data_IF_918958906057
#
_entry.id   IF_918958906057
#
_cell.length_a   1.000
_cell.length_b   1.000
_cell.length_c   1.000
_cell.angle_alpha   90.00
_cell.angle_beta   90.00
_cell.angle_gamma   90.00
#
_symmetry.space_group_name_H-M   'P 1'
#
loop_
_entity.id
_entity.type
_entity.pdbx_description
1 polymer ?
#
# COMPACT_ATOMS: atom_id res chain seq x y z
N UNK A 1 -9.88 -10.59 -2.58
CA UNK A 1 -11.36 -10.93 -3.75
C UNK A 1 -11.77 -9.24 -3.49
N UNK A 2 -12.78 -9.16 -2.77
CA UNK A 2 -13.44 -7.99 -2.59
C UNK A 2 -12.82 -6.63 -2.97
N UNK A 3 -11.76 -6.09 -1.99
CA UNK A 3 -10.52 -5.42 -2.57
C UNK A 3 -9.82 -5.02 -3.73
N UNK A 4 -10.08 -6.37 -4.41
CA UNK A 4 -9.45 -6.47 -5.19
C UNK A 4 -10.31 -6.19 -6.93
N UNK A 5 -11.48 -7.12 -6.65
CA UNK A 5 -12.93 -6.26 -7.69
C UNK A 5 -12.96 -4.72 -7.68
N UNK A 6 -13.20 -4.09 -6.73
CA UNK A 6 -13.12 -2.40 -5.66
C UNK A 6 -11.97 -1.97 -7.12
N UNK A 7 -10.92 -2.40 -6.46
CA UNK A 7 -9.27 -1.56 -7.38
C UNK A 7 -9.57 -2.13 -8.88
N UNK A 8 -10.03 -2.96 -8.77
CA UNK A 8 -9.99 -3.12 -10.55
C UNK A 8 -11.42 -2.22 -11.21
N UNK A 9 -12.44 -2.02 -10.41
CA UNK A 9 -13.46 -1.12 -10.50
C UNK A 9 -13.10 0.44 -10.43
N UNK A 10 -12.48 0.52 -9.50
CA UNK A 10 -11.89 2.30 -9.45
C UNK A 10 -10.25 2.41 -10.17
N UNK A 11 -9.89 1.27 -10.90
CA UNK A 11 -9.10 1.90 -12.65
C UNK A 11 -9.83 1.76 -13.21
N UNK A 12 -11.04 1.60 -13.67
CA UNK A 12 -11.91 2.12 -15.13
C UNK A 12 -12.03 3.12 -14.75
N UNK A 13 -12.12 3.80 -13.94
CA UNK A 13 -12.31 5.69 -14.29
C UNK A 13 -11.03 6.00 -14.06
N UNK A 14 -11.08 7.12 -15.07
CA UNK A 14 -9.88 7.95 -15.81
C UNK A 14 -9.39 8.76 -14.55
N UNK A 15 -10.19 9.46 -13.52
CA UNK A 15 -9.78 9.32 -12.58
C UNK A 15 -9.00 8.98 -11.76
N UNK A 16 -8.81 7.67 -11.56
CA UNK A 16 -7.89 6.96 -10.58
C UNK A 16 -6.58 6.60 -11.26
N UNK A 17 -6.49 7.15 -12.60
CA UNK A 17 -5.03 6.92 -13.23
C UNK A 17 -4.20 8.06 -13.18
N UNK A 18 -4.40 8.79 -12.23
CA UNK A 18 -3.12 9.89 -11.90
C UNK A 18 -2.46 9.20 -10.40
N UNK A 19 -1.84 9.66 -10.25
CA UNK A 19 -0.53 9.17 -9.90
C UNK A 19 -0.75 9.01 -8.06
N UNK A 20 -1.18 10.22 -7.33
CA UNK A 20 -1.54 10.41 -6.79
C UNK A 20 -2.75 9.13 -5.99
N UNK A 21 -4.11 8.87 -7.31
CA UNK A 21 -4.67 7.83 -6.89
C UNK A 21 -4.29 6.61 -6.95
N UNK A 22 -3.47 6.14 -7.87
CA UNK A 22 -2.75 4.96 -8.50
C UNK A 22 -1.88 4.70 -7.04
N UNK A 23 -1.77 5.81 -6.23
CA UNK A 23 -0.47 4.98 -4.96
C UNK A 23 -1.88 5.12 -3.45
N UNK A 24 -3.03 5.58 -3.63
CA UNK A 24 -4.02 5.27 -2.98
C UNK A 24 -4.78 3.96 -3.03
N UNK A 25 -5.02 3.34 -4.62
CA UNK A 25 -5.63 2.67 -5.09
C UNK A 25 -4.17 1.35 -4.68
N UNK A 26 -3.07 1.35 -4.37
CA UNK A 26 -2.14 0.65 -4.11
C UNK A 26 -1.97 0.04 -2.69
N UNK A 27 -2.66 1.09 -2.02
CA UNK A 27 -2.66 0.43 -0.58
C UNK A 27 -3.98 0.08 -0.53
N UNK A 28 -5.17 0.07 -1.25
CA UNK A 28 -6.50 -0.53 -1.08
C UNK A 28 -6.34 -1.98 -1.47
N UNK A 29 -5.38 -2.58 -2.15
CA UNK A 29 -5.58 -4.17 -2.39
C UNK A 29 -3.89 -4.25 -2.70
N UNK A 30 -2.57 -4.57 -2.04
CA UNK A 30 -1.53 -4.29 -2.44
C UNK A 30 -1.09 -5.40 -3.43
N UNK A 31 -1.40 -6.26 -3.31
CA UNK A 31 -0.60 -7.44 -4.79
C UNK A 31 -0.95 -6.55 -6.40
N UNK A 32 -2.25 -6.13 -6.24
CA UNK A 32 -2.95 -5.14 -7.51
C UNK A 32 -1.73 -3.82 -7.86
N UNK A 33 -1.94 -3.47 -6.40
CA UNK A 33 -1.35 -1.92 -6.22
C UNK A 33 0.20 -2.01 -6.76
N UNK A 34 0.68 -2.87 -6.15
CA UNK A 34 1.92 -2.52 -6.69
C UNK A 34 2.98 -2.77 -8.28
N UNK A 35 1.65 -3.73 -8.66
CA UNK A 35 1.83 -4.00 -10.50
C UNK A 35 1.17 -2.53 -10.54
N UNK A 36 0.37 -2.16 -10.57
CA UNK A 36 -0.01 -0.69 -11.10
C UNK A 36 1.06 0.33 -11.12
N UNK A 37 1.59 0.64 -9.70
CA UNK A 37 3.11 1.32 -9.02
C UNK A 37 4.33 0.78 -10.28
N UNK A 38 4.20 -0.35 -10.52
CA UNK A 38 5.47 -0.78 -11.41
C UNK A 38 5.61 -0.48 -12.90
N UNK A 39 4.34 -0.55 -13.32
CA UNK A 39 3.95 0.03 -14.31
C UNK A 39 3.63 1.17 -15.12
N UNK A 40 3.59 1.97 -14.33
CA UNK A 40 3.57 3.62 -14.33
C UNK A 40 4.85 3.57 -14.38
N UNK A 41 5.56 4.60 -15.45
CA UNK A 41 6.95 5.50 -15.02
C UNK A 41 6.52 6.84 -15.04
N UNK A 42 5.97 6.98 -13.74
CA UNK A 42 5.89 8.72 -12.69
C UNK A 42 6.86 9.34 -12.42
N UNK A 43 7.54 8.91 -11.67
CA UNK A 43 9.01 8.48 -10.60
C UNK A 43 10.01 8.16 -11.58
N UNK A 44 11.26 8.69 -11.01
CA UNK A 44 12.55 7.83 -11.06
C UNK A 44 12.66 6.40 -10.36
N UNK A 45 13.18 5.02 -11.14
CA UNK A 45 12.79 4.16 -10.46
C UNK A 45 13.62 4.08 -9.32
N UNK A 46 14.32 4.94 -8.50
CA UNK A 46 14.90 4.39 -7.24
C UNK A 46 13.63 4.91 -6.29
N UNK A 47 13.02 6.19 -6.24
CA UNK A 47 12.08 6.47 -5.58
C UNK A 47 10.73 5.63 -6.01
N UNK A 48 10.19 5.13 -6.82
CA UNK A 48 9.66 3.89 -7.51
C UNK A 48 9.56 2.55 -6.45
N UNK A 49 10.89 2.20 -6.59
CA UNK A 49 11.16 0.97 -5.86
C UNK A 49 10.88 1.33 -4.23
N UNK A 50 11.28 2.38 -4.01
CA UNK A 50 10.73 2.72 -2.53
C UNK A 50 9.49 2.81 -2.33
N UNK A 51 8.68 3.19 -3.24
CA UNK A 51 7.02 3.80 -2.38
C UNK A 51 6.71 2.00 -2.87
N UNK A 52 7.34 1.26 -3.58
CA UNK A 52 6.58 -0.11 -3.62
C UNK A 52 6.63 -0.75 -2.32
N UNK A 53 7.88 -0.58 -1.76
CA UNK A 53 8.79 -0.95 -0.33
C UNK A 53 7.70 -1.06 0.48
N UNK A 54 7.39 0.77 0.64
CA UNK A 54 6.75 1.22 1.68
C UNK A 54 5.47 0.44 1.66
N UNK A 55 4.84 0.30 0.05
CA UNK A 55 3.27 0.10 0.15
C UNK A 55 3.27 -1.64 0.69
N UNK A 56 4.20 -2.35 0.33
CA UNK A 56 4.48 -3.59 0.74
C UNK A 56 4.52 -3.90 1.96
N UNK A 57 5.33 -3.35 2.81
CA UNK A 57 5.72 -3.33 4.40
C UNK A 57 4.20 -2.64 5.05
N UNK A 58 3.72 -1.74 4.29
CA UNK A 58 2.39 -1.23 5.22
C UNK A 58 1.20 -2.17 4.93
N UNK A 59 1.04 -2.90 3.83
CA UNK A 59 0.42 -4.29 3.75
C UNK A 59 -1.35 -4.14 2.95
N UNK A 60 -1.40 -3.06 3.08
CA UNK A 60 -2.70 -2.61 2.43
C UNK A 60 -3.96 -2.52 3.46
N UNK A 61 -4.85 -1.85 2.73
CA UNK A 61 -6.21 -2.13 3.75
C UNK A 61 -7.20 -3.11 3.75
N UNK A 62 -6.98 -4.06 2.70
CA UNK A 62 -7.15 -5.12 2.82
C UNK A 62 -6.52 -6.29 4.13
N UNK A 63 -5.41 -6.18 4.52
CA UNK A 63 -4.90 -6.92 5.56
C UNK A 63 -5.46 -6.07 6.89
N UNK A 64 -5.46 -4.80 6.69
CA UNK A 64 -6.01 -4.37 8.02
C UNK A 64 -7.47 -4.93 8.30
N UNK A 65 -8.43 -4.65 7.36
CA UNK A 65 -9.61 -5.04 7.40
C UNK A 65 -9.75 -7.04 8.44
N UNK A 66 -8.97 -7.80 7.50
CA UNK A 66 -8.74 -8.63 7.84
C UNK A 66 -8.14 -8.52 9.42
N UNK A 67 -7.06 -8.14 9.53
CA UNK A 67 -6.41 -8.07 11.05
C UNK A 67 -7.33 -7.82 12.08
N UNK A 68 -8.35 -6.53 11.77
CA UNK A 68 -9.52 -6.34 12.48
C UNK A 68 -10.36 -7.51 13.05
N UNK A 69 -10.65 -7.87 12.28
CA UNK A 69 -11.90 -9.00 12.19
C UNK A 69 -11.02 -9.99 13.74
N UNK A 70 -9.81 -10.68 13.44
CA UNK A 70 -9.08 -11.13 14.47
C UNK A 70 -8.84 -10.32 15.97
N UNK A 71 -8.24 -9.01 15.65
CA UNK A 71 -8.25 -8.29 16.76
C UNK A 71 -8.94 -8.31 17.85
N UNK A 72 -10.48 -7.90 17.22
CA UNK A 72 -11.11 -7.91 18.05
C UNK A 72 -11.91 -8.92 19.00
N UNK A 73 -11.36 -10.30 18.35
CA UNK A 73 -10.96 -11.29 19.48
C UNK A 73 -9.68 -11.31 20.43
N UNK A 74 -9.23 -10.50 20.28
CA UNK A 74 -8.34 -10.22 21.62
C UNK A 74 -8.65 -8.95 21.94
N UNK A 75 -7.38 -8.74 23.01
CA UNK A 75 -7.34 -7.26 23.71
C UNK A 75 -6.35 -5.91 22.85
N UNK A 76 -5.49 -6.50 21.78
CA UNK A 76 -5.11 -5.71 21.13
C UNK A 76 -5.67 -4.71 20.42
N UNK A 77 -5.41 -3.00 20.53
CA UNK A 77 -6.05 -1.81 19.96
C UNK A 77 -5.54 -2.35 18.37
N UNK A 78 -6.66 -1.54 17.33
CA UNK A 78 -5.86 -1.61 15.73
C UNK A 78 -5.51 -0.58 15.32
N UNK A 79 -5.33 0.53 16.70
CA UNK A 79 -4.86 1.80 16.63
C UNK A 79 -3.11 1.19 16.72
N UNK A 80 -2.86 0.59 17.36
CA UNK A 80 -1.12 0.08 18.03
C UNK A 80 -0.97 -0.41 16.39
N UNK A 81 -1.57 -1.15 15.72
CA UNK A 81 -0.74 -1.80 14.88
C UNK A 81 -1.10 -1.21 13.11
N UNK A 82 -2.16 0.17 13.11
CA UNK A 82 -1.92 1.05 12.14
C UNK A 82 -0.35 1.54 12.71
N UNK A 83 -0.56 2.13 13.90
CA UNK A 83 0.94 2.91 14.18
C UNK A 83 2.06 2.35 13.67
N UNK A 84 2.13 1.34 14.05
CA UNK A 84 3.63 0.61 13.79
C UNK A 84 3.81 0.53 12.25
N UNK A 85 2.41 -0.33 11.43
CA UNK A 85 2.72 -0.31 10.10
C UNK A 85 2.95 0.59 9.35
N UNK A 86 2.62 1.78 9.43
CA UNK A 86 2.94 3.19 8.97
C UNK A 86 4.64 3.70 9.57
N UNK A 87 4.75 3.17 10.75
CA UNK A 87 5.98 3.02 10.90
C UNK A 87 7.41 2.31 10.37
N UNK A 88 6.72 0.80 9.86
CA UNK A 88 7.41 0.19 9.14
C UNK A 88 7.65 0.38 8.02
N UNK A 89 6.66 0.72 7.52
CA UNK A 89 5.85 1.44 5.61
C UNK A 89 7.44 2.77 5.55
N UNK A 90 7.50 3.44 6.63
CA UNK A 90 8.47 4.71 6.26
C UNK A 90 9.71 4.48 6.70
N UNK A 91 10.25 3.44 7.54
CA UNK A 91 11.22 2.66 7.52
C UNK A 91 11.99 1.85 6.37
N UNK A 92 11.10 1.10 5.54
CA UNK A 92 11.34 0.63 4.46
C UNK A 92 11.24 1.32 3.14
N UNK A 93 10.66 2.56 3.41
CA UNK A 93 10.56 3.65 2.42
C UNK A 93 11.93 3.99 2.50
N UNK A 94 12.48 4.56 3.46
CA UNK A 94 13.97 5.30 3.88
C UNK A 94 15.08 4.39 3.80
N UNK A 95 15.18 3.08 3.95
CA UNK A 95 16.20 2.10 3.59
C UNK A 95 15.95 1.64 2.31
N UNK A 96 14.94 1.67 1.35
CA UNK A 96 15.38 1.59 0.31
C UNK A 96 15.80 2.74 -0.39
N UNK A 97 15.39 3.88 -0.20
CA UNK A 97 15.97 4.86 -0.43
C UNK A 97 17.52 5.46 -0.53
N UNK A 98 17.55 5.04 0.86
CA UNK A 98 19.35 4.87 1.37
C UNK A 98 19.77 3.97 0.36
N UNK A 99 19.17 2.72 0.02
CA UNK A 99 20.24 1.13 -0.53
C UNK A 99 20.10 1.85 -2.38
N UNK A 100 19.38 2.46 -2.66
CA UNK A 100 19.07 3.02 -4.34
C UNK A 100 20.02 4.11 -4.72
N UNK A 101 20.35 4.82 -3.33
CA UNK A 101 20.39 6.52 -4.10
C UNK A 101 22.71 5.90 -3.92
#
# INVERSE_FOLDING_TARGET
>A
MIFSILSGMLTSFPLFQAPVFTFVLANLEVTTGIHLLALKPFITPQIQYALIAAATSFGGLCTMAQVQTVLSATDLSLKRYIVIKTGTAFVSFLLCLILLC
#
